data_IF_506278759353
#
_entry.id   IF_506278759353
#
_cell.length_a   1.000
_cell.length_b   1.000
_cell.length_c   1.000
_cell.angle_alpha   90.00
_cell.angle_beta   90.00
_cell.angle_gamma   90.00
#
_symmetry.space_group_name_H-M   'P 1'
#
loop_
_entity.id
_entity.type
_entity.pdbx_description
1 polymer ?
#
# COMPACT_ATOMS: atom_id res chain seq x y z
N UNK A 1 33.08 32.68 41.68
CA UNK A 1 32.43 31.36 41.32
C UNK A 1 31.37 31.15 40.35
N UNK A 2 31.46 30.47 39.53
CA UNK A 2 29.69 30.63 38.60
C UNK A 2 29.44 29.15 38.74
N UNK A 3 28.15 29.83 38.48
CA UNK A 3 27.20 28.26 38.93
C UNK A 3 26.18 28.36 37.89
N UNK A 4 26.47 26.67 37.47
CA UNK A 4 25.46 26.47 35.89
C UNK A 4 24.39 26.35 36.44
N UNK A 5 23.59 26.94 36.08
CA UNK A 5 22.05 26.63 36.08
C UNK A 5 21.49 25.67 35.50
N UNK A 6 21.15 24.59 35.14
CA UNK A 6 20.73 24.00 34.17
C UNK A 6 18.56 24.38 34.04
N UNK A 7 18.47 24.68 32.93
CA UNK A 7 17.48 24.81 32.90
C UNK A 7 16.35 23.74 32.98
N UNK A 8 14.98 24.05 33.28
CA UNK A 8 14.19 23.02 33.08
C UNK A 8 14.35 21.93 31.38
N UNK A 9 14.63 20.22 32.00
CA UNK A 9 13.96 20.28 30.79
C UNK A 9 12.01 20.06 31.03
N UNK A 10 12.24 21.22 29.82
CA UNK A 10 10.83 21.05 28.83
C UNK A 10 10.36 19.71 28.26
N UNK A 11 10.25 18.85 28.80
CA UNK A 11 9.78 17.44 28.33
C UNK A 11 9.13 17.61 27.29
N UNK A 12 9.40 17.34 26.17
CA UNK A 12 8.37 17.02 24.91
C UNK A 12 7.70 16.31 25.14
N UNK A 13 6.34 16.79 25.46
CA UNK A 13 4.87 16.36 25.70
C UNK A 13 4.56 15.42 24.86
N UNK A 14 4.43 14.18 25.19
CA UNK A 14 4.53 12.60 24.39
C UNK A 14 3.52 13.21 23.46
N UNK A 15 3.74 13.15 22.71
CA UNK A 15 1.92 13.88 21.14
C UNK A 15 1.28 12.40 21.49
N UNK A 16 0.41 13.02 21.98
CA UNK A 16 -1.28 11.80 21.80
C UNK A 16 -1.05 11.54 20.42
N UNK A 17 -1.25 10.09 21.04
CA UNK A 17 -1.61 8.92 19.37
C UNK A 17 -2.26 9.64 18.57
N UNK A 18 -2.46 10.25 17.57
CA UNK A 18 -2.94 10.66 15.75
C UNK A 18 -3.76 9.43 16.11
N UNK A 19 -5.10 9.82 15.90
CA UNK A 19 -6.18 8.78 15.44
C UNK A 19 -5.98 8.40 14.23
N UNK A 20 -5.77 7.09 13.76
CA UNK A 20 -5.58 6.68 12.42
C UNK A 20 -6.97 7.41 11.81
N UNK A 21 -6.99 8.18 10.40
CA UNK A 21 -8.11 8.65 10.08
C UNK A 21 -8.91 7.14 9.20
N UNK A 22 -9.98 6.61 9.33
CA UNK A 22 -10.14 4.95 8.71
C UNK A 22 -10.07 4.98 6.92
N UNK A 23 -10.28 6.08 6.62
CA UNK A 23 -10.78 6.87 5.08
C UNK A 23 -9.42 6.33 4.06
N UNK A 24 -8.08 6.58 5.33
CA UNK A 24 -6.96 6.33 4.67
C UNK A 24 -6.02 5.17 4.85
N UNK A 25 -7.17 3.88 5.84
CA UNK A 25 -6.15 2.58 5.36
C UNK A 25 -7.59 1.73 4.35
N UNK A 26 -6.91 1.07 4.01
CA UNK A 26 -7.33 -0.20 3.52
C UNK A 26 -8.56 -1.12 3.80
N UNK A 27 -9.41 -1.31 3.38
CA UNK A 27 -10.55 -1.76 3.59
C UNK A 27 -10.31 -3.42 3.67
N UNK A 28 -10.85 -4.23 3.97
CA UNK A 28 -10.25 -5.91 4.37
C UNK A 28 -10.39 -6.59 2.56
N UNK A 29 -11.25 -5.47 1.84
CA UNK A 29 -11.29 -6.32 0.48
C UNK A 29 -10.12 -6.03 -0.60
N UNK A 30 -9.82 -4.20 -0.30
CA UNK A 30 -8.71 -3.74 -0.42
C UNK A 30 -7.92 -4.66 -0.48
N UNK A 31 -7.24 -4.93 0.98
CA UNK A 31 -6.29 -5.44 1.75
C UNK A 31 -6.18 -6.74 0.95
N UNK A 32 -7.35 -8.09 0.44
CA UNK A 32 -7.02 -9.26 -0.28
C UNK A 32 -6.97 -9.11 -1.44
N UNK A 33 -7.69 -7.71 -2.12
CA UNK A 33 -7.05 -7.07 -3.68
C UNK A 33 -5.87 -7.36 -3.86
N UNK A 34 -4.73 -6.62 -2.91
CA UNK A 34 -3.46 -6.03 -3.12
C UNK A 34 -2.71 -7.11 -2.55
N UNK A 35 -3.22 -7.86 -1.85
CA UNK A 35 -2.53 -9.18 -1.41
C UNK A 35 -2.57 -10.44 -2.92
N UNK A 36 -3.66 -10.31 -3.75
CA UNK A 36 -3.47 -11.47 -4.67
C UNK A 36 -2.77 -10.35 -6.29
N UNK A 37 -2.70 -8.85 -6.14
CA UNK A 37 -2.08 -8.36 -6.86
C UNK A 37 -0.25 -8.63 -7.03
N UNK A 38 0.02 -8.22 -5.42
CA UNK A 38 1.48 -8.59 -4.95
C UNK A 38 2.53 -10.26 -5.38
N UNK A 39 1.09 -11.11 -5.25
CA UNK A 39 1.43 -12.36 -5.93
C UNK A 39 1.23 -12.91 -7.04
N UNK A 40 0.49 -11.70 -8.07
CA UNK A 40 0.64 -12.04 -9.65
C UNK A 40 1.58 -11.51 -10.15
N UNK A 41 2.14 -10.02 -9.42
CA UNK A 41 3.21 -9.17 -10.37
C UNK A 41 4.63 -10.18 -9.68
N UNK A 42 4.57 -10.70 -8.23
CA UNK A 42 5.57 -11.66 -8.02
C UNK A 42 5.70 -12.93 -8.73
N UNK A 43 4.68 -13.42 -9.36
CA UNK A 43 4.44 -14.12 -10.50
C UNK A 43 5.44 -13.57 -11.94
N UNK A 44 4.48 -12.82 -12.45
CA UNK A 44 5.22 -11.78 -13.79
C UNK A 44 6.49 -11.54 -13.95
N UNK A 45 7.01 -10.86 -13.10
CA UNK A 45 8.44 -10.12 -12.57
C UNK A 45 9.37 -11.70 -12.09
N UNK A 46 9.19 -12.60 -11.82
CA UNK A 46 9.64 -14.55 -11.91
C UNK A 46 10.28 -14.46 -10.58
N UNK A 47 9.92 -13.50 -8.97
CA UNK A 47 9.81 -13.77 -7.68
C UNK A 47 9.36 -12.31 -6.92
N UNK A 48 9.26 -12.41 -5.77
CA UNK A 48 9.24 -11.39 -4.34
C UNK A 48 10.38 -10.69 -4.43
N UNK A 49 12.07 -11.46 -5.26
CA UNK A 49 13.07 -10.37 -4.87
C UNK A 49 12.92 -9.98 -6.29
N UNK A 50 12.70 -10.18 -7.17
CA UNK A 50 12.76 -9.06 -8.80
C UNK A 50 11.55 -8.03 -8.27
N UNK A 51 10.18 -8.33 -7.56
CA UNK A 51 9.41 -7.44 -7.38
C UNK A 51 10.16 -6.31 -6.45
N UNK A 52 10.42 -6.61 -5.58
CA UNK A 52 11.06 -5.86 -4.32
C UNK A 52 12.06 -5.36 -4.61
N UNK A 53 13.17 -5.29 -5.69
CA UNK A 53 13.69 -4.79 -6.02
C UNK A 53 13.20 -3.36 -7.22
N UNK A 54 11.99 -4.43 -8.00
CA UNK A 54 11.52 -2.60 -8.74
C UNK A 54 10.61 -1.54 -7.68
N UNK A 55 10.02 -2.32 -6.75
CA UNK A 55 9.27 -1.54 -5.80
C UNK A 55 10.48 -0.84 -4.96
N UNK A 56 11.82 -0.97 -4.70
CA UNK A 56 12.76 -0.59 -4.09
C UNK A 56 11.90 -0.45 -2.40
N UNK A 57 11.54 -1.79 -1.82
CA UNK A 57 11.20 -2.42 -0.90
C UNK A 57 11.51 -3.39 0.00
N UNK A 58 11.98 -3.72 1.21
CA UNK A 58 12.32 -5.23 1.68
C UNK A 58 11.40 -6.20 1.28
N UNK A 59 11.82 -7.45 0.46
CA UNK A 59 10.80 -8.61 0.43
C UNK A 59 9.98 -8.87 1.60
N UNK A 60 10.86 -9.02 3.16
CA UNK A 60 9.25 -9.15 3.59
C UNK A 60 8.46 -8.23 3.93
N UNK A 61 8.60 -7.11 3.78
CA UNK A 61 7.41 -5.95 3.86
C UNK A 61 6.20 -6.53 2.29
N UNK A 62 7.06 -7.52 1.02
CA UNK A 62 5.69 -8.03 0.37
C UNK A 62 5.35 -9.19 0.62
N UNK A 63 5.93 -10.17 1.71
CA UNK A 63 5.16 -11.39 2.21
C UNK A 63 4.42 -10.71 3.44
N UNK A 64 4.32 -9.62 4.09
CA UNK A 64 3.29 -9.46 5.01
C UNK A 64 2.23 -8.57 4.44
N UNK A 65 2.13 -8.15 2.88
CA UNK A 65 0.91 -7.94 2.19
C UNK A 65 -0.37 -9.30 2.30
N UNK A 66 -0.74 -8.74 3.70
CA UNK A 66 -2.11 -9.86 3.71
C UNK A 66 -1.93 -10.30 5.23
N UNK A 67 -1.26 -10.85 6.20
CA UNK A 67 -0.44 -11.34 7.25
C UNK A 67 -1.66 -9.87 7.82
N UNK A 68 -0.81 -8.91 7.92
CA UNK A 68 -1.24 -7.50 8.57
C UNK A 68 -1.75 -6.58 8.55
N UNK A 69 -2.78 -6.35 9.32
CA UNK A 69 -3.81 -5.52 9.03
C UNK A 69 -3.58 -3.90 9.15
N UNK A 70 -2.17 -3.60 8.57
CA UNK A 70 -1.36 -2.49 8.94
C UNK A 70 -0.97 -2.15 7.66
N UNK A 71 -1.04 -2.67 6.27
CA UNK A 71 -0.44 -2.13 5.02
C UNK A 71 -1.43 -0.72 4.49
N UNK A 72 -0.64 0.47 4.57
CA UNK A 72 -1.27 1.39 4.08
C UNK A 72 -1.89 1.91 3.00
N UNK A 73 -2.15 2.74 2.44
CA UNK A 73 -2.59 2.74 1.21
C UNK A 73 -1.44 3.41 0.55
N UNK A 74 -0.43 4.52 1.20
CA UNK A 74 0.68 4.51 0.36
C UNK A 74 1.71 3.17 0.05
N UNK A 75 1.67 2.83 0.39
CA UNK A 75 2.24 1.06 -0.06
C UNK A 75 1.51 0.76 -1.37
N UNK A 76 0.26 0.55 -1.62
CA UNK A 76 -0.32 0.50 -2.54
C UNK A 76 -0.31 1.07 -3.62
N UNK A 77 -0.13 2.93 -3.50
CA UNK A 77 0.49 3.84 -4.24
C UNK A 77 2.00 3.70 -5.01
N UNK A 78 2.77 2.89 -4.02
CA UNK A 78 4.37 2.87 -4.16
C UNK A 78 4.20 1.69 -5.36
N UNK A 79 3.88 0.82 -5.08
CA UNK A 79 3.82 -0.56 -5.63
C UNK A 79 3.11 0.17 -7.33
N UNK A 80 1.68 0.59 -7.02
CA UNK A 80 1.28 1.05 -8.45
C UNK A 80 2.38 1.53 -9.35
N UNK A 81 2.81 2.96 -8.41
CA UNK A 81 4.08 3.52 -9.41
C UNK A 81 5.06 2.83 -9.55
N UNK A 82 5.71 1.72 -9.30
CA UNK A 82 6.85 1.20 -10.01
C UNK A 82 6.46 -0.05 -10.44
N UNK A 83 5.22 -0.44 -10.72
CA UNK A 83 4.14 -1.06 -11.93
C UNK A 83 4.12 -0.49 -13.17
N UNK A 84 3.90 0.49 -13.30
CA UNK A 84 3.19 1.71 -14.17
C UNK A 84 1.38 1.22 -14.23
N UNK A 85 1.28 0.75 -12.96
CA UNK A 85 -0.45 0.71 -13.29
C UNK A 85 -1.09 2.07 -11.97
N UNK A 86 -2.65 2.27 -12.27
CA UNK A 86 -3.43 2.65 -11.10
C UNK A 86 -3.19 1.67 -9.98
N UNK A 87 -3.58 2.56 -9.03
CA UNK A 87 -4.11 2.56 -7.98
C UNK A 87 -5.47 1.22 -7.97
N UNK A 88 -6.63 1.80 -8.33
CA UNK A 88 -7.51 1.05 -9.04
C UNK A 88 -7.92 0.03 -9.46
N UNK A 89 -6.48 -0.01 -10.54
CA UNK A 89 -6.49 -1.29 -11.20
C UNK A 89 -5.64 -2.54 -10.32
N UNK A 90 -5.42 -2.01 -8.90
CA UNK A 90 -4.59 -2.59 -8.34
C UNK A 90 -5.27 -3.38 -6.90
N UNK A 91 -6.04 -2.33 -6.84
CA UNK A 91 -7.05 -2.78 -5.53
C UNK A 91 -8.31 -2.11 -5.56
N UNK A 92 -8.95 -1.98 -6.73
CA UNK A 92 -10.45 -1.38 -7.51
C UNK A 92 -11.58 -2.62 -7.17
N UNK A 93 -12.68 -2.72 -7.46
CA UNK A 93 -13.58 -3.81 -7.67
C UNK A 93 -13.31 -4.20 -8.97
N UNK A 94 -12.96 -5.69 -9.16
CA UNK A 94 -13.34 -6.21 -10.52
C UNK A 94 -14.57 -5.39 -11.42
N UNK A 95 -13.89 -5.27 -12.26
CA UNK A 95 -14.44 -5.23 -13.63
C UNK A 95 -15.62 -6.36 -13.72
N UNK A 96 -17.25 -5.98 -14.45
CA UNK A 96 -17.53 -7.00 -14.56
C UNK A 96 -17.49 -7.83 -15.66
N UNK A 97 -17.44 -9.01 -15.65
CA UNK A 97 -17.02 -9.86 -17.20
C UNK A 97 -17.55 -9.55 -18.52
N UNK A 98 -18.56 -8.38 -18.90
CA UNK A 98 -19.54 -7.93 -19.53
C UNK A 98 -18.71 -6.83 -20.30
N UNK A 99 -17.71 -5.87 -19.11
CA UNK A 99 -17.28 -4.74 -19.30
C UNK A 99 -15.87 -5.10 -19.50
N UNK A 100 -15.18 -4.23 -20.50
CA UNK A 100 -13.42 -4.31 -20.77
C UNK A 100 -12.95 -3.36 -19.53
N UNK A 101 -12.03 -3.94 -18.92
CA UNK A 101 -11.56 -2.82 -17.65
C UNK A 101 -10.68 -2.68 -18.33
N UNK A 102 -9.67 -2.27 -19.65
CA UNK A 102 -9.58 -1.40 -20.00
C UNK A 102 -10.25 -0.05 -20.72
N UNK A 103 -10.77 -0.28 -21.75
CA UNK A 103 -11.94 0.73 -22.28
C UNK A 103 -13.51 0.89 -21.63
N UNK A 104 -13.90 0.21 -20.68
CA UNK A 104 -14.86 0.20 -20.40
C UNK A 104 -16.35 -0.30 -21.51
N UNK A 105 -15.57 -0.50 -22.71
CA UNK A 105 -16.93 -1.19 -23.61
C UNK A 105 -17.74 -2.61 -23.14
N UNK A 106 -18.94 -2.49 -23.46
CA UNK A 106 -19.58 -3.81 -23.28
C UNK A 106 -19.44 -4.64 -24.31
N UNK A 107 -19.33 -6.00 -23.55
CA UNK A 107 -19.65 -7.31 -24.79
C UNK A 107 -21.40 -7.23 -25.30
N UNK A 108 -21.44 -7.24 -25.96
CA UNK A 108 -22.43 -6.97 -26.68
C UNK A 108 -23.29 -5.76 -27.38
N UNK A 109 -22.99 -4.79 -26.91
CA UNK A 109 -22.69 -3.03 -27.69
C UNK A 109 -22.24 -2.52 -28.98
N UNK A 110 -23.63 -3.48 -29.58
CA UNK A 110 -23.77 -3.05 -31.01
C UNK A 110 -24.43 -2.02 -30.95
#
# INVERSE_FOLDING_TARGET
MLRLVEPPKEGQEKRARRRKNPRLSLTSAERTRLRAAVRNLARAFGSYECLAVVVGVPKHSLHHVGSTSKVSYAFAVAIARAVGMTVDQLIGPLASVDVCPTCGARKGAR
#
